data_IF_280277059785
#
_entry.id   IF_280277059785
#
_cell.length_a   1.000
_cell.length_b   1.000
_cell.length_c   1.000
_cell.angle_alpha   90.00
_cell.angle_beta   90.00
_cell.angle_gamma   90.00
#
_symmetry.space_group_name_H-M   'P 1'
#
loop_
_entity.id
_entity.type
_entity.pdbx_description
1 polymer ?
#
# COMPACT_ATOMS: atom_id res chain seq x y z
N UNK A 1 17.94 16.57 -7.93
CA UNK A 1 16.26 15.56 -7.83
C UNK A 1 16.39 15.99 -9.67
N UNK A 2 16.13 14.53 -10.35
CA UNK A 2 15.63 14.82 -11.59
C UNK A 2 13.94 15.03 -11.31
N UNK A 3 13.78 16.31 -12.14
CA UNK A 3 12.32 16.77 -12.70
C UNK A 3 11.15 15.53 -12.92
N UNK A 4 10.54 14.97 -11.91
CA UNK A 4 9.68 14.50 -12.41
C UNK A 4 8.66 15.11 -12.74
N UNK A 5 8.08 14.51 -14.14
CA UNK A 5 6.44 15.33 -14.88
C UNK A 5 5.27 14.82 -14.44
N UNK A 6 5.05 14.51 -13.13
CA UNK A 6 4.20 14.25 -12.32
C UNK A 6 3.58 14.19 -11.39
N UNK A 7 2.67 14.68 -10.10
CA UNK A 7 2.48 14.41 -9.08
C UNK A 7 2.27 13.18 -8.72
N UNK A 8 2.56 13.01 -7.63
CA UNK A 8 2.80 11.57 -6.99
C UNK A 8 2.04 11.56 -5.21
N UNK A 9 0.81 11.38 -5.57
CA UNK A 9 0.11 10.76 -3.88
C UNK A 9 0.10 9.21 -3.74
N UNK A 10 -0.15 9.42 -2.58
CA UNK A 10 0.15 8.05 -1.83
C UNK A 10 -1.32 7.97 -0.67
N UNK A 11 -1.81 6.97 -1.35
CA UNK A 11 -3.46 6.43 -0.69
C UNK A 11 -2.69 5.52 0.51
N UNK A 12 -3.17 5.74 2.14
CA UNK A 12 -2.76 4.65 3.14
C UNK A 12 -4.61 4.57 3.32
N UNK A 13 -4.77 2.93 3.55
CA UNK A 13 -5.70 2.49 4.26
C UNK A 13 -5.94 2.29 5.45
N UNK A 14 -6.71 2.89 6.11
CA UNK A 14 -6.82 3.08 7.71
C UNK A 14 -8.13 2.62 8.31
N UNK A 15 -7.99 1.73 9.51
CA UNK A 15 -9.11 1.81 10.30
C UNK A 15 -8.85 0.91 12.06
N UNK A 16 -9.57 2.02 12.43
CA UNK A 16 -9.51 2.18 14.20
C UNK A 16 -7.85 1.61 14.64
N UNK A 17 -6.90 2.15 13.76
CA UNK A 17 -5.57 1.52 14.68
C UNK A 17 -4.57 2.62 14.74
N UNK A 18 -4.98 3.86 15.44
CA UNK A 18 -3.64 5.35 14.93
C UNK A 18 -2.47 4.62 15.99
N UNK A 19 -2.51 4.26 16.51
CA UNK A 19 -0.85 3.62 17.04
C UNK A 19 0.00 3.01 16.23
N UNK A 20 -0.74 2.41 15.09
CA UNK A 20 -0.01 1.84 13.82
C UNK A 20 0.51 3.08 12.51
N UNK A 21 -0.95 3.73 12.77
CA UNK A 21 -0.42 4.76 11.51
C UNK A 21 -0.07 5.40 11.70
N UNK A 22 0.38 6.23 13.09
CA UNK A 22 1.22 7.22 13.44
C UNK A 22 2.71 6.87 13.29
N UNK A 23 3.15 5.50 13.26
CA UNK A 23 4.42 4.74 12.75
C UNK A 23 4.53 4.83 11.65
N UNK A 24 3.09 4.69 10.76
CA UNK A 24 3.55 4.85 9.41
C UNK A 24 3.65 6.23 8.99
N UNK A 25 2.75 7.25 9.40
CA UNK A 25 2.62 8.69 9.20
C UNK A 25 4.64 9.48 9.58
N UNK A 26 4.99 8.66 10.88
CA UNK A 26 6.75 9.29 10.58
C UNK A 26 7.35 8.56 9.67
N UNK A 27 6.93 7.86 9.32
CA UNK A 27 8.20 7.12 8.19
C UNK A 27 7.88 8.33 6.98
N UNK A 28 6.54 8.45 6.47
CA UNK A 28 6.12 9.49 5.18
C UNK A 28 6.94 10.71 5.42
N UNK A 29 6.60 11.41 7.11
CA UNK A 29 7.58 12.81 7.01
C UNK A 29 8.95 12.58 6.79
N UNK A 30 9.51 11.47 7.21
CA UNK A 30 10.65 11.07 6.70
C UNK A 30 11.07 10.73 5.16
N UNK A 31 10.31 10.87 4.21
CA UNK A 31 10.83 10.18 2.65
C UNK A 31 12.08 11.09 2.19
N UNK A 32 12.59 11.24 1.47
CA UNK A 32 13.71 11.79 1.26
C UNK A 32 13.04 12.28 -0.56
N UNK A 33 12.08 12.09 -1.02
CA UNK A 33 11.31 12.58 -2.34
C UNK A 33 9.71 12.45 -1.24
N UNK A 34 9.55 13.82 -0.78
CA UNK A 34 8.07 14.26 -0.15
C UNK A 34 6.32 14.20 -1.24
N UNK A 35 5.84 13.16 -0.85
CA UNK A 35 4.39 13.05 -1.90
C UNK A 35 3.73 14.39 -2.05
N UNK A 36 3.40 14.64 -2.69
CA UNK A 36 2.61 16.06 -3.50
C UNK A 36 1.42 15.46 -2.78
N UNK A 37 0.79 14.47 -2.03
CA UNK A 37 -0.40 14.56 -1.24
C UNK A 37 -0.39 13.10 -0.58
N UNK A 38 -1.12 13.01 0.41
CA UNK A 38 -1.16 11.97 1.15
C UNK A 38 -2.74 11.37 1.46
N UNK A 39 -3.68 10.79 0.88
CA UNK A 39 -4.68 10.71 1.21
C UNK A 39 -5.22 9.44 2.29
N UNK A 40 -5.56 9.54 3.47
CA UNK A 40 -6.21 8.70 4.10
C UNK A 40 -7.32 8.19 4.03
N UNK A 41 -7.29 6.66 3.44
CA UNK A 41 -8.71 6.37 3.21
C UNK A 41 -9.45 5.23 4.59
N UNK A 42 -10.45 5.89 5.40
CA UNK A 42 -10.39 5.83 6.68
C UNK A 42 -11.94 5.35 6.75
N UNK A 43 -11.71 3.65 6.72
CA UNK A 43 -12.88 2.74 6.78
C UNK A 43 -13.95 3.12 7.73
N UNK A 44 -13.71 4.33 8.46
CA UNK A 44 -15.24 4.40 9.52
C UNK A 44 -14.58 4.20 11.02
N UNK A 45 -12.92 4.89 11.19
CA UNK A 45 -12.40 5.10 12.29
C UNK A 45 -13.15 5.98 13.07
N UNK A 46 -12.96 5.66 15.08
CA UNK A 46 -13.32 6.52 15.80
C UNK A 46 -12.47 7.49 15.87
N UNK A 47 -12.45 8.78 16.67
CA UNK A 47 -12.59 10.24 17.21
C UNK A 47 -10.75 9.92 17.38
N UNK A 48 -9.97 9.15 18.16
CA UNK A 48 -8.85 8.37 18.27
C UNK A 48 -7.84 8.98 16.88
N UNK A 49 -8.58 8.25 16.21
CA UNK A 49 -7.78 8.08 14.83
C UNK A 49 -7.58 9.24 14.09
N UNK A 50 -8.85 10.06 13.97
CA UNK A 50 -9.30 11.48 13.67
C UNK A 50 -8.39 12.71 13.87
N UNK A 51 -8.13 12.31 15.17
CA UNK A 51 -7.65 13.54 15.70
C UNK A 51 -5.80 13.81 15.43
N UNK A 52 -5.26 12.34 15.66
CA UNK A 52 -4.34 11.68 14.84
C UNK A 52 -3.74 12.20 13.64
N UNK A 53 -4.75 11.94 13.06
CA UNK A 53 -4.39 12.79 11.54
C UNK A 53 -4.37 14.10 11.75
N UNK A 54 -5.24 14.81 12.20
CA UNK A 54 -5.25 15.75 12.59
C UNK A 54 -3.70 16.84 12.68
N UNK A 55 -3.44 16.06 14.06
CA UNK A 55 -1.97 16.67 14.48
C UNK A 55 -0.58 16.53 13.60
N UNK A 56 -1.32 15.71 12.41
CA UNK A 56 0.10 15.20 11.27
C UNK A 56 -0.16 16.68 10.33
N UNK A 57 -1.49 17.30 10.27
CA UNK A 57 -2.05 17.57 9.04
C UNK A 57 -0.88 19.32 8.58
N UNK A 58 -0.25 19.87 9.59
CA UNK A 58 0.58 20.72 9.37
C UNK A 58 2.20 20.44 9.01
N UNK A 59 2.30 18.89 8.55
CA UNK A 59 3.57 18.37 8.67
C UNK A 59 3.55 18.12 7.27
N UNK A 60 2.74 17.40 7.01
CA UNK A 60 2.36 16.24 5.35
C UNK A 60 1.13 16.81 5.37
N UNK A 61 1.01 16.85 3.47
CA UNK A 61 0.05 17.32 2.52
C UNK A 61 -1.22 15.69 2.93
N UNK A 62 -1.70 16.19 3.99
CA UNK A 62 -2.52 14.76 4.06
C UNK A 62 -4.35 15.89 3.62
N UNK A 63 -5.40 14.62 3.33
CA UNK A 63 -6.45 14.58 2.86
C UNK A 63 -7.17 13.48 3.54
N UNK A 64 -8.02 13.90 4.41
CA UNK A 64 -8.47 12.94 4.77
C UNK A 64 -9.97 12.62 4.41
N UNK A 65 -10.15 11.23 4.04
CA UNK A 65 -11.47 10.62 3.56
C UNK A 65 -12.17 9.60 4.46
N UNK A 66 -12.76 10.24 4.58
CA UNK A 66 -13.92 9.04 5.96
C UNK A 66 -15.15 8.61 5.46
N UNK A 67 -16.04 7.38 6.19
CA UNK A 67 -17.03 7.16 5.84
C UNK A 67 -17.61 6.80 7.04
N UNK A 68 -18.99 6.49 7.04
CA UNK A 68 -19.06 5.70 8.88
C UNK A 68 -18.89 4.35 8.37
N UNK A 69 -18.57 3.68 9.93
CA UNK A 69 -18.37 2.19 10.04
C UNK A 69 -19.82 1.73 9.79
N UNK A 70 -19.69 0.66 8.71
CA UNK A 70 -20.70 -0.54 8.09
C UNK A 70 -20.09 -1.80 8.19
N UNK A 71 -19.42 -1.88 8.80
CA UNK A 71 -17.73 -3.04 9.10
C UNK A 71 -17.09 -2.77 7.53
N UNK A 72 -16.62 -3.95 7.51
CA UNK A 72 -15.88 -3.93 6.00
C UNK A 72 -15.78 -3.23 4.80
N UNK A 73 -15.56 -2.18 4.85
CA UNK A 73 -15.82 -1.15 3.30
C UNK A 73 -14.24 -0.63 2.62
N UNK A 74 -13.48 -1.45 2.46
CA UNK A 74 -12.13 -1.08 2.47
C UNK A 74 -12.12 -0.83 0.66
N UNK A 75 -13.29 -1.75 0.08
CA UNK A 75 -12.99 -1.04 -1.29
C UNK A 75 -13.75 0.19 -1.49
N UNK A 76 -14.70 0.58 -0.99
CA UNK A 76 -15.26 1.56 -1.08
C UNK A 76 -14.39 2.75 -0.53
N UNK A 77 -13.96 2.86 0.64
CA UNK A 77 -13.31 3.88 0.73
C UNK A 77 -12.03 4.28 -0.35
N UNK A 78 -11.41 2.62 -0.63
CA UNK A 78 -10.16 3.61 -1.48
C UNK A 78 -10.69 3.92 -2.81
N UNK A 79 -11.71 3.55 -3.42
CA UNK A 79 -12.86 4.41 -4.35
C UNK A 79 -13.18 5.60 -4.29
N UNK A 80 -13.62 6.29 -2.72
CA UNK A 80 -13.52 7.71 -2.67
C UNK A 80 -11.88 8.31 -2.36
N UNK A 81 -11.11 7.47 -1.84
CA UNK A 81 -9.66 7.95 -1.87
C UNK A 81 -9.61 8.23 -3.44
N UNK A 82 -9.43 7.70 -4.44
CA UNK A 82 -9.00 7.65 -5.75
C UNK A 82 -10.22 8.76 -6.41
N UNK A 83 -11.20 8.80 -5.98
CA UNK A 83 -12.25 10.04 -6.15
C UNK A 83 -11.18 11.82 -5.83
N UNK A 84 -11.17 11.76 -4.16
CA UNK A 84 -10.59 12.55 -4.12
C UNK A 84 -9.44 13.37 -4.22
N UNK A 85 -7.99 12.15 -4.96
CA UNK A 85 -7.16 12.31 -5.34
C UNK A 85 -7.12 12.88 -6.65
N UNK A 86 -5.96 14.28 -6.64
CA UNK A 86 -5.53 14.73 -7.99
C UNK A 86 -4.28 14.34 -8.23
N UNK A 87 -3.40 13.66 -7.85
CA UNK A 87 -2.25 13.57 -8.29
C UNK A 87 -2.35 12.11 -9.32
N UNK A 88 -1.00 12.32 -10.33
CA UNK A 88 -1.20 11.80 -11.27
C UNK A 88 -0.83 10.20 -11.26
N UNK A 89 0.13 10.12 -10.36
CA UNK A 89 0.50 8.65 -10.02
C UNK A 89 0.10 8.09 -8.31
N UNK A 90 -0.26 7.29 -7.96
CA UNK A 90 -0.79 6.83 -6.72
C UNK A 90 0.18 5.55 -6.21
N UNK A 91 0.89 5.72 -4.98
CA UNK A 91 1.12 4.48 -4.15
C UNK A 91 -0.16 4.10 -3.26
N UNK A 92 -0.32 2.85 -3.20
CA UNK A 92 -1.40 2.42 -2.23
C UNK A 92 -0.29 1.91 -0.91
N UNK A 93 -1.07 1.78 -0.04
CA UNK A 93 -0.10 0.87 1.76
C UNK A 93 -1.36 1.04 2.61
N UNK A 94 -0.79 0.53 3.63
CA UNK A 94 -1.79 -0.03 4.59
C UNK A 94 -1.36 1.15 5.89
N UNK A 95 -2.28 1.07 6.78
CA UNK A 95 -1.58 2.07 8.09
C UNK A 95 -0.91 1.34 8.26
N UNK A 96 -0.21 -0.26 8.79
CA UNK A 96 0.65 -0.94 9.45
C UNK A 96 1.80 -1.14 9.00
N UNK A 97 2.07 -0.72 7.70
CA UNK A 97 3.36 -0.60 6.17
C UNK A 97 4.44 0.69 6.41
N UNK A 98 5.35 0.67 7.67
CA UNK A 98 6.16 1.59 7.61
C UNK A 98 6.92 1.72 6.41
N UNK A 99 7.10 2.56 5.59
CA UNK A 99 8.00 2.84 4.33
C UNK A 99 9.56 3.24 4.80
N UNK A 100 10.18 2.50 3.95
CA UNK A 100 11.97 3.03 3.92
C UNK A 100 11.86 4.43 3.35
N UNK A 101 12.79 5.21 3.78
CA UNK A 101 12.80 6.57 3.62
C UNK A 101 12.75 6.98 1.97
N UNK A 102 13.38 5.99 1.06
CA UNK A 102 13.55 6.18 -0.10
C UNK A 102 12.42 5.29 -1.11
N UNK A 103 11.26 5.09 -0.18
CA UNK A 103 10.24 4.28 -0.84
C UNK A 103 9.43 5.16 -2.21
N UNK A 104 9.00 6.51 -1.83
CA UNK A 104 8.46 7.40 -2.32
C UNK A 104 9.38 7.56 -3.81
N UNK A 105 10.56 8.05 -3.58
CA UNK A 105 11.73 7.89 -4.52
C UNK A 105 11.47 6.89 -5.66
N UNK A 106 11.77 5.42 -4.72
CA UNK A 106 11.77 4.40 -5.48
C UNK A 106 10.44 3.98 -6.64
N UNK A 107 9.67 4.59 -5.61
CA UNK A 107 8.43 4.69 -7.06
C UNK A 107 8.17 5.30 -8.48
N UNK A 108 8.40 6.37 -7.91
CA UNK A 108 8.87 7.51 -8.64
C UNK A 108 10.14 7.28 -10.10
N UNK A 109 11.02 6.77 -9.50
CA UNK A 109 11.51 5.87 -10.53
C UNK A 109 11.60 5.05 -11.17
N UNK A 110 10.54 4.07 -10.88
CA UNK A 110 10.44 2.97 -11.57
C UNK A 110 8.66 3.29 -12.33
N UNK A 111 8.21 4.25 -12.26
CA UNK A 111 7.18 4.46 -12.84
C UNK A 111 7.06 4.65 -14.21
N UNK A 112 6.18 3.90 -14.70
CA UNK A 112 6.06 3.74 -16.21
C UNK A 112 4.66 3.92 -16.99
N UNK A 113 4.43 4.59 -17.71
CA UNK A 113 3.22 4.22 -18.42
C UNK A 113 2.98 3.03 -19.02
N UNK A 114 1.49 2.29 -18.67
CA UNK A 114 1.19 0.77 -19.21
C UNK A 114 1.56 0.29 -18.30
N UNK A 115 2.48 0.20 -16.99
CA UNK A 115 2.80 -0.81 -16.45
C UNK A 115 2.54 -0.06 -14.48
N UNK A 116 2.26 -1.13 -13.62
CA UNK A 116 1.99 -0.74 -11.88
C UNK A 116 3.32 -1.82 -11.78
N UNK A 117 3.70 -1.00 -10.54
CA UNK A 117 4.35 -1.40 -9.50
C UNK A 117 4.15 -2.39 -9.03
N UNK A 118 4.90 -3.68 -8.16
CA UNK A 118 4.47 -4.25 -7.27
C UNK A 118 5.69 -4.31 -6.43
N UNK A 119 5.65 -3.85 -5.44
CA UNK A 119 6.59 -3.69 -3.96
C UNK A 119 6.69 -4.75 -3.18
N UNK A 120 8.25 -4.44 -2.13
CA UNK A 120 7.71 -5.13 -1.38
C UNK A 120 8.00 -5.24 -0.01
N UNK A 121 7.21 -6.18 1.11
CA UNK A 121 7.12 -5.42 2.71
C UNK A 121 8.21 -6.81 3.64
N UNK A 122 8.37 -6.25 4.38
CA UNK A 122 9.31 -6.82 5.28
C UNK A 122 8.33 -7.20 6.34
N UNK A 123 7.72 -8.52 7.07
CA UNK A 123 6.66 -9.09 7.80
C UNK A 123 7.73 -9.03 9.26
N UNK A 124 7.16 -7.83 10.44
CA UNK A 124 7.78 -8.13 11.80
C UNK A 124 6.88 -8.81 12.52
N UNK A 125 7.38 -9.48 13.51
CA UNK A 125 6.29 -10.58 14.94
C UNK A 125 5.81 -8.80 15.44
N UNK A 126 5.08 -9.59 16.36
CA UNK A 126 4.18 -8.26 17.13
C UNK A 126 5.41 -7.65 17.62
N UNK A 127 6.26 -8.54 18.83
CA UNK A 127 7.10 -7.79 20.36
C UNK A 127 7.92 -6.86 19.32
N UNK A 128 8.36 -7.36 17.97
CA UNK A 128 9.72 -5.94 17.63
C UNK A 128 8.38 -5.15 17.21
N UNK A 129 7.06 -5.15 16.80
CA UNK A 129 6.36 -3.90 15.97
C UNK A 129 5.62 -3.10 17.12
N UNK A 130 5.64 -3.32 18.46
CA UNK A 130 5.19 -2.73 19.40
C UNK A 130 6.82 -1.68 20.19
N UNK A 131 7.54 -2.57 20.07
CA UNK A 131 8.82 -1.76 20.58
C UNK A 131 9.64 -1.03 19.27
N UNK A 132 8.57 -0.50 18.01
CA UNK A 132 9.23 0.14 16.97
C UNK A 132 8.84 1.84 17.27
N UNK A 133 9.80 2.62 17.85
CA UNK A 133 9.30 3.73 18.20
C UNK A 133 9.90 5.11 17.13
N UNK A 134 9.64 5.97 17.18
CA UNK A 134 9.92 7.73 16.73
C UNK A 134 11.03 7.57 16.06
N UNK A 135 12.03 7.34 16.74
CA UNK A 135 13.75 7.39 16.39
C UNK A 135 14.13 6.18 15.86
N UNK A 136 13.52 5.01 15.85
CA UNK A 136 14.07 4.11 14.79
C UNK A 136 13.38 3.96 13.49
N UNK A 137 11.96 4.67 13.57
CA UNK A 137 11.66 5.00 11.77
C UNK A 137 12.44 6.28 11.44
N UNK A 138 12.75 7.52 11.68
CA UNK A 138 13.26 8.61 11.58
C UNK A 138 14.71 8.29 11.66
N UNK A 139 15.23 7.67 12.19
CA UNK A 139 16.79 7.76 11.72
C UNK A 139 16.94 6.01 11.17
N UNK A 140 16.05 5.23 10.74
CA UNK A 140 15.87 4.37 10.16
C UNK A 140 16.54 3.16 10.57
N UNK A 141 16.67 2.91 11.81
CA UNK A 141 17.30 2.10 12.79
C UNK A 141 16.29 0.87 12.56
N UNK A 142 14.90 1.08 12.73
CA UNK A 142 14.04 -0.01 12.58
C UNK A 142 14.33 -1.16 10.90
N UNK A 143 14.95 -0.39 9.98
CA UNK A 143 15.41 -1.51 9.02
C UNK A 143 16.82 -2.14 9.02
N UNK A 144 17.53 -1.75 9.81
CA UNK A 144 18.89 -2.33 10.20
C UNK A 144 18.77 -4.07 10.80
N UNK A 145 19.53 -4.68 9.89
CA UNK A 145 19.34 -6.30 10.21
C UNK A 145 20.04 -6.07 11.87
N UNK A 146 21.05 -5.57 11.98
CA UNK A 146 21.75 -5.29 13.28
C UNK A 146 20.81 -5.42 14.63
N UNK A 147 19.98 -4.52 14.04
CA UNK A 147 18.74 -3.52 15.29
C UNK A 147 17.93 -4.73 15.32
N UNK A 148 17.27 -4.94 14.04
CA UNK A 148 16.40 -6.30 14.80
C UNK A 148 16.97 -7.41 14.77
N UNK A 149 18.01 -7.93 14.45
CA UNK A 149 18.36 -9.28 15.47
C UNK A 149 18.18 -8.78 17.03
N UNK A 150 19.30 -7.71 17.49
CA UNK A 150 19.04 -7.33 18.96
C UNK A 150 18.02 -7.34 19.42
N UNK A 151 16.81 -7.07 18.68
CA UNK A 151 15.59 -7.32 18.85
C UNK A 151 14.73 -8.41 19.10
N UNK A 152 15.43 -9.62 19.13
CA UNK A 152 15.20 -10.94 18.83
C UNK A 152 14.65 -11.73 17.45
N UNK A 153 14.75 -10.65 16.37
CA UNK A 153 14.34 -10.99 15.16
C UNK A 153 14.87 -12.56 14.21
N UNK A 154 14.42 -13.36 13.84
CA UNK A 154 14.89 -14.43 13.41
C UNK A 154 15.42 -15.01 12.11
N UNK A 155 16.64 -15.02 11.89
CA UNK A 155 17.27 -15.01 10.46
C UNK A 155 16.56 -16.03 9.76
N UNK A 156 16.06 -15.37 8.74
CA UNK A 156 15.71 -15.84 7.54
C UNK A 156 16.10 -15.77 5.79
N UNK A 157 16.00 -16.14 5.00
CA UNK A 157 16.11 -15.67 3.75
C UNK A 157 15.62 -14.43 3.32
N UNK A 158 14.43 -14.34 3.92
CA UNK A 158 13.22 -12.77 4.18
C UNK A 158 14.02 -11.77 4.53
N UNK A 159 15.38 -11.38 5.05
CA UNK A 159 16.35 -10.97 5.58
C UNK A 159 16.68 -10.09 4.41
N UNK A 160 16.71 -10.67 3.59
CA UNK A 160 17.84 -10.17 2.36
C UNK A 160 17.36 -8.94 1.69
N UNK A 161 15.84 -8.98 1.71
CA UNK A 161 14.98 -7.38 1.58
C UNK A 161 15.19 -6.30 2.13
N UNK A 162 16.31 -6.44 3.38
CA UNK A 162 16.45 -5.60 3.57
C UNK A 162 17.88 -5.01 3.81
N UNK A 163 18.88 -5.75 2.90
CA UNK A 163 20.06 -5.24 2.58
C UNK A 163 20.75 -4.11 2.10
N UNK A 164 19.70 -3.22 1.79
CA UNK A 164 19.78 -1.73 1.29
C UNK A 164 20.84 -1.69 0.01
N UNK A 165 21.30 -2.80 -0.65
CA UNK A 165 22.30 -2.93 -1.54
C UNK A 165 21.57 -2.47 -3.12
N UNK A 166 21.76 -1.75 -4.16
CA UNK A 166 20.36 -1.02 -5.09
C UNK A 166 21.07 -1.91 -6.28
N UNK A 167 22.37 -2.55 -6.42
CA UNK A 167 22.87 -3.76 -7.30
C UNK A 167 22.01 -4.60 -7.05
N UNK A 168 22.22 -5.54 -5.72
CA UNK A 168 21.23 -6.61 -5.32
C UNK A 168 19.96 -7.12 -5.67
N UNK A 169 19.39 -5.60 -4.90
CA UNK A 169 18.07 -5.23 -5.18
C UNK A 169 17.92 -5.33 -6.28
N UNK A 170 18.21 -4.97 -7.38
CA UNK A 170 17.82 -5.11 -8.99
C UNK A 170 18.17 -6.18 -9.47
N UNK A 171 19.61 -6.65 -9.03
CA UNK A 171 19.39 -8.60 -9.11
C UNK A 171 18.42 -9.08 -8.74
N UNK A 172 18.34 -9.26 -7.69
CA UNK A 172 17.18 -9.94 -6.95
C UNK A 172 15.39 -9.83 -7.32
N UNK A 173 15.61 -8.79 -7.60
CA UNK A 173 13.90 -7.97 -8.53
C UNK A 173 13.96 -8.96 -9.88
N UNK A 174 15.24 -9.45 -10.58
CA UNK A 174 15.20 -9.84 -12.04
C UNK A 174 14.53 -11.01 -12.19
N UNK A 175 15.72 -12.08 -10.96
CA UNK A 175 15.74 -13.34 -10.82
C UNK A 175 14.53 -14.05 -9.71
N UNK A 176 14.03 -13.47 -8.87
CA UNK A 176 12.61 -13.69 -8.32
C UNK A 176 11.92 -14.45 -8.78
N UNK A 177 10.93 -15.35 -8.96
CA UNK A 177 10.64 -16.06 -9.69
C UNK A 177 8.16 -15.57 -9.51
N UNK A 178 8.39 -14.77 -8.46
CA UNK A 178 6.91 -14.33 -7.76
C UNK A 178 6.63 -13.40 -8.79
N UNK A 179 5.19 -13.79 -9.69
CA UNK A 179 4.28 -13.43 -10.36
C UNK A 179 4.44 -11.76 -9.38
N UNK A 180 4.60 -10.39 -10.53
CA UNK A 180 4.06 -9.53 -9.76
C UNK A 180 2.81 -9.24 -9.63
N UNK A 181 2.25 -8.78 -8.71
CA UNK A 181 0.79 -8.98 -8.74
C UNK A 181 0.25 -7.55 -7.95
N UNK A 182 -0.61 -6.95 -7.93
CA UNK A 182 -1.29 -5.55 -7.24
C UNK A 182 -1.30 -6.25 -5.80
N UNK A 183 -0.63 -5.55 -5.07
CA UNK A 183 -0.75 -5.80 -3.57
C UNK A 183 -1.11 -4.32 -2.56
N UNK A 184 -2.27 -4.53 -1.73
CA UNK A 184 -2.29 -3.50 -1.20
C UNK A 184 -1.79 -2.56 -0.35
N UNK A 185 -0.66 -3.35 0.10
CA UNK A 185 0.30 -2.42 1.03
C UNK A 185 1.66 -2.31 0.43
N UNK A 186 1.39 -2.34 -0.82
CA UNK A 186 2.71 -1.64 -1.45
C UNK A 186 2.75 -2.24 -3.04
N UNK A 187 1.96 -1.48 -3.91
CA UNK A 187 1.62 -1.35 -4.78
C UNK A 187 1.27 0.05 -5.77
N UNK A 188 1.49 0.49 -6.64
CA UNK A 188 1.69 1.50 -7.47
C UNK A 188 1.16 1.93 -8.91
N UNK A 189 0.63 2.52 -9.35
CA UNK A 189 -0.41 2.76 -11.06
C UNK A 189 -0.42 4.21 -10.97
N UNK A 190 -0.87 3.87 -12.32
CA UNK A 190 -1.39 5.83 -12.86
C UNK A 190 -2.94 5.81 -12.55
N UNK A 191 -2.90 6.81 -11.75
CA UNK A 191 -4.63 7.05 -11.25
C UNK A 191 -5.54 7.04 -12.91
N UNK A 192 -5.26 7.27 -13.73
CA UNK A 192 -6.05 7.17 -14.84
C UNK A 192 -5.95 5.70 -15.36
N UNK A 193 -5.41 5.17 -15.26
CA UNK A 193 -5.44 3.42 -15.55
C UNK A 193 -6.51 3.09 -14.27
N UNK A 194 -5.97 3.26 -12.87
CA UNK A 194 -7.09 3.13 -11.81
C UNK A 194 -8.81 3.25 -11.99
N UNK A 195 -8.87 4.61 -12.74
CA UNK A 195 -10.78 5.05 -13.26
C UNK A 195 -10.89 4.29 -14.48
N UNK A 196 -9.95 3.92 -15.34
CA UNK A 196 -10.14 2.68 -16.68
C UNK A 196 -10.71 1.89 -16.41
N UNK A 197 -10.00 1.13 -14.86
CA UNK A 197 -10.43 -0.47 -14.71
C UNK A 197 -12.16 0.15 -13.34
N UNK A 198 -12.43 1.26 -13.50
CA UNK A 198 -13.56 1.06 -12.40
C UNK A 198 -13.36 1.14 -10.94
N UNK A 199 -12.18 1.67 -10.64
CA UNK A 199 -11.56 1.36 -8.80
C UNK A 199 -11.49 -0.19 -8.43
N UNK A 200 -11.92 0.19 -7.33
CA UNK A 200 -11.48 -1.71 -6.86
C UNK A 200 -13.43 -1.93 -6.36
N UNK A 201 -13.63 -3.23 -7.07
CA UNK A 201 -14.91 -3.92 -6.85
C UNK A 201 -15.64 -3.92 -5.22
N UNK A 202 -16.45 -2.92 -5.13
CA UNK A 202 -16.80 -2.85 -3.58
C UNK A 202 -17.78 -4.09 -3.46
N UNK A 203 -18.16 -5.00 -4.10
CA UNK A 203 -18.58 -5.76 -3.82
C UNK A 203 -17.25 -7.24 -2.65
N UNK A 204 -16.38 -6.86 -3.08
CA UNK A 204 -15.17 -7.48 -2.37
C UNK A 204 -15.12 -7.20 -1.14
N UNK A 205 -15.22 -7.74 0.11
CA UNK A 205 -14.89 -7.89 1.44
C UNK A 205 -13.68 -8.28 1.54
N UNK A 206 -12.71 -8.52 2.54
CA UNK A 206 -11.65 -8.98 2.55
C UNK A 206 -11.53 -9.73 1.90
N UNK A 207 -10.07 -10.08 1.36
CA UNK A 207 -9.26 -11.01 0.73
C UNK A 207 -9.40 -10.67 -0.80
N UNK A 208 -8.22 -10.21 -1.49
CA UNK A 208 -8.19 -10.85 -2.48
C UNK A 208 -8.61 -9.97 -3.70
N UNK A 209 -9.57 -8.38 -2.70
CA UNK A 209 -9.62 -7.39 -3.56
C UNK A 209 -8.98 -6.80 -3.94
N UNK A 210 -7.45 -6.35 -3.70
CA UNK A 210 -6.40 -6.03 -4.40
C UNK A 210 -5.68 -6.78 -5.64
N UNK A 211 -5.76 -7.88 -5.51
CA UNK A 211 -5.63 -8.68 -6.88
C UNK A 211 -6.36 -8.71 -7.38
N UNK A 212 -7.63 -8.86 -7.40
CA UNK A 212 -8.75 -8.44 -8.48
C UNK A 212 -8.88 -7.35 -8.76
N UNK A 213 -8.02 -6.57 -8.39
CA UNK A 213 -8.25 -5.04 -9.44
C UNK A 213 -6.72 -5.44 -10.10
N UNK A 214 -5.99 -5.74 -9.63
CA UNK A 214 -5.12 -5.94 -10.65
C UNK A 214 -4.83 -6.51 -11.79
N UNK A 215 -5.92 -7.56 -11.06
CA UNK A 215 -6.31 -8.71 -12.74
C UNK A 215 -7.28 -8.05 -13.60
N UNK A 216 -7.79 -6.83 -13.19
CA UNK A 216 -8.27 -6.01 -14.35
C UNK A 216 -7.73 -5.30 -15.46
N UNK A 217 -6.71 -4.72 -14.44
CA UNK A 217 -5.27 -3.98 -14.86
C UNK A 217 -4.77 -4.89 -15.90
N UNK A 218 -4.44 -5.77 -15.77
CA UNK A 218 -3.84 -7.10 -16.83
C UNK A 218 -4.71 -7.33 -18.00
N UNK A 219 -6.03 -7.39 -17.53
CA UNK A 219 -7.02 -7.37 -18.86
C UNK A 219 -7.36 -6.44 -19.93
N UNK A 220 -7.14 -4.94 -19.20
CA UNK A 220 -7.01 -3.75 -19.67
C UNK A 220 -5.66 -3.87 -20.60
N UNK A 221 -4.65 -4.92 -20.21
CA UNK A 221 -3.25 -4.72 -21.01
C UNK A 221 -1.86 -4.10 -20.24
N UNK A 222 -2.06 -3.46 -19.25
CA UNK A 222 -1.54 -3.06 -18.02
C UNK A 222 -0.12 -3.97 -17.73
N UNK A 223 0.95 -4.22 -17.43
CA UNK A 223 1.66 -4.84 -17.23
C UNK A 223 2.37 -4.83 -15.71
N UNK A 224 2.82 -5.18 -15.35
CA UNK A 224 3.26 -5.27 -14.06
C UNK A 224 4.79 -5.32 -13.65
N UNK A 225 5.82 -4.84 -13.08
CA UNK A 225 7.03 -4.84 -12.78
C UNK A 225 6.87 -4.68 -11.25
N UNK A 226 8.22 -5.88 -10.53
CA UNK A 226 8.34 -6.01 -9.63
C UNK A 226 9.79 -5.32 -9.11
N UNK A 227 9.27 -4.53 -7.83
CA UNK A 227 10.51 -3.76 -7.26
C UNK A 227 10.30 -4.29 -5.34
N UNK A 228 10.22 -5.18 -5.56
CA UNK A 228 9.83 -6.03 -4.03
C UNK A 228 11.81 -5.70 -3.32
N UNK A 229 12.86 -5.88 -3.67
CA UNK A 229 13.90 -5.62 -3.29
C UNK A 229 14.49 -4.31 -3.33
N UNK A 230 13.75 -3.08 -4.37
CA UNK A 230 13.74 -1.85 -4.33
C UNK A 230 12.61 -0.96 -3.25
N UNK A 231 11.80 -0.70 -3.77
CA UNK A 231 11.14 -0.74 -2.91
C UNK A 231 10.00 -1.27 -1.30
N UNK A 232 10.53 -0.62 0.35
CA UNK A 232 10.65 -1.70 1.03
C UNK A 232 9.55 -0.72 2.45
N UNK A 233 8.68 -1.77 2.57
CA UNK A 233 8.02 -1.64 3.66
C UNK A 233 7.78 -2.17 5.15
N UNK A 234 8.26 -1.61 6.03
CA UNK A 234 8.34 -2.69 7.10
C UNK A 234 6.79 -2.82 7.56
N UNK A 235 6.07 -4.38 7.71
CA UNK A 235 4.66 -4.48 7.71
C UNK A 235 4.60 -5.23 9.37
N UNK A 236 4.28 -3.87 10.44
CA UNK A 236 3.83 -4.37 11.48
C UNK A 236 3.00 -5.55 11.69
N UNK A 237 3.05 -6.13 12.70
CA UNK A 237 2.12 -7.68 13.14
C UNK A 237 0.84 -7.00 13.40
N UNK A 238 -0.65 -7.79 13.00
CA UNK A 238 -1.82 -7.10 13.49
C UNK A 238 -2.51 -8.76 13.50
N UNK A 239 -3.88 -8.22 14.69
CA UNK A 239 -5.08 -8.98 14.39
C UNK A 239 -5.75 -9.04 13.65
N UNK A 240 -6.48 -10.14 12.39
CA UNK A 240 -7.00 -10.17 11.31
C UNK A 240 -8.76 -10.85 11.43
N UNK A 241 -9.38 -10.09 12.38
CA UNK A 241 -10.92 -10.93 13.12
C UNK A 241 -12.13 -11.32 11.94
N UNK A 242 -11.89 -9.84 10.98
CA UNK A 242 -12.30 -9.99 9.74
C UNK A 242 -12.83 -10.95 8.33
N UNK A 243 -11.66 -11.53 8.92
CA UNK A 243 -11.59 -12.50 7.92
C UNK A 243 -12.48 -14.12 7.86
N UNK A 244 -13.53 -14.19 7.30
CA UNK A 244 -14.18 -15.36 6.97
C UNK A 244 -13.91 -16.40 5.76
N UNK A 245 -14.27 -17.68 6.23
CA UNK A 245 -14.15 -18.95 4.93
C UNK A 245 -14.99 -18.64 3.83
N UNK A 246 -16.47 -17.79 4.23
CA UNK A 246 -17.58 -17.64 2.96
C UNK A 246 -16.93 -16.21 2.42
N UNK A 247 -16.39 -15.49 3.09
CA UNK A 247 -15.63 -13.82 2.23
C UNK A 247 -14.92 -13.92 0.83
N UNK A 248 -13.82 -15.42 1.74
CA UNK A 248 -12.52 -15.49 0.74
C UNK A 248 -13.06 -16.56 -0.34
N UNK A 249 -13.87 -17.53 -0.13
CA UNK A 249 -14.98 -18.56 -1.30
C UNK A 249 -15.14 -17.56 -2.33
N UNK A 250 -16.67 -16.50 -2.31
CA UNK A 250 -17.23 -15.56 -2.43
C UNK A 250 -15.85 -14.77 -3.42
N UNK A 251 -14.78 -14.10 -3.05
CA UNK A 251 -13.85 -13.48 -3.62
C UNK A 251 -13.07 -13.91 -4.63
N UNK A 252 -12.85 -15.04 -4.00
CA UNK A 252 -12.61 -15.85 -5.00
C UNK A 252 -12.79 -16.44 -5.88
N UNK A 253 -14.05 -16.79 -6.14
CA UNK A 253 -15.17 -16.66 -7.30
C UNK A 253 -14.95 -15.75 -8.18
N UNK A 254 -15.69 -14.57 -7.87
CA UNK A 254 -15.76 -13.07 -8.48
C UNK A 254 -14.16 -13.06 -9.08
N UNK A 255 -13.03 -12.89 -8.85
CA UNK A 255 -11.77 -13.17 -9.12
C UNK A 255 -11.33 -14.36 -10.80
N UNK A 256 -12.17 -15.40 -10.39
CA UNK A 256 -11.71 -16.88 -10.88
C UNK A 256 -12.65 -15.95 -12.52
N UNK A 257 -13.75 -15.70 -11.80
CA UNK A 257 -14.79 -15.00 -13.04
C UNK A 257 -14.04 -13.95 -14.26
N UNK A 258 -13.39 -12.86 -13.19
CA UNK A 258 -12.44 -11.73 -13.73
C UNK A 258 -11.61 -12.32 -14.85
N UNK A 259 -10.70 -13.10 -14.27
CA UNK A 259 -9.23 -14.12 -14.94
C UNK A 259 -10.20 -14.57 -16.74
N UNK A 260 -11.49 -15.42 -16.09
CA UNK A 260 -11.81 -16.44 -17.06
C UNK A 260 -12.88 -15.52 -18.36
N UNK A 261 -13.44 -14.57 -18.06
CA UNK A 261 -14.26 -13.66 -18.90
C UNK A 261 -12.94 -12.47 -19.35
N UNK A 262 -11.72 -12.24 -18.89
CA UNK A 262 -11.27 -10.76 -19.55
C UNK A 262 -11.85 -9.30 -19.32
N UNK A 263 -12.55 -9.67 -17.88
CA UNK A 263 -13.40 -8.55 -17.39
C UNK A 263 -12.45 -7.37 -17.33
N UNK A 264 -12.19 -6.25 -17.82
CA UNK A 264 -11.45 -4.89 -17.85
C UNK A 264 -12.54 -4.00 -16.26
N UNK A 265 -13.47 -3.34 -16.55
CA UNK A 265 -14.71 -2.62 -15.69
C UNK A 265 -14.90 -3.66 -14.98
N UNK A 266 -14.88 -2.99 -13.39
CA UNK A 266 -15.98 -3.48 -12.21
C UNK A 266 -17.39 -2.74 -12.35
N UNK A 267 -18.44 -3.49 -12.29
CA UNK A 267 -19.70 -2.83 -12.55
C UNK A 267 -20.61 -1.54 -11.32
N UNK A 268 -19.56 -2.48 -10.18
CA UNK A 268 -19.39 -2.28 -8.61
C UNK A 268 -18.33 -1.57 -7.90
N UNK A 269 -17.63 0.02 -8.97
CA UNK A 269 -16.61 0.70 -8.61
C UNK A 269 -17.10 2.39 -8.47
N UNK A 270 -16.37 3.07 -9.16
CA UNK A 270 -16.54 4.47 -8.78
C UNK A 270 -17.24 5.29 -9.65
N UNK A 271 -17.79 4.30 -10.88
CA UNK A 271 -19.50 5.03 -11.40
C UNK A 271 -20.52 5.31 -10.51
N UNK A 272 -20.76 4.33 -9.80
CA UNK A 272 -21.58 4.56 -8.42
C UNK A 272 -21.46 5.99 -7.84
N UNK A 273 -20.43 6.18 -7.49
CA UNK A 273 -20.00 7.44 -6.37
C UNK A 273 -19.66 9.02 -6.89
N UNK A 274 -20.06 9.00 -8.40
CA UNK A 274 -20.18 10.04 -9.43
C UNK A 274 -22.06 10.66 -9.61
#
# INVERSE_FOLDING_TARGET
>A
MENRNFTVGVVISTYNSPKWLEKVLWGYENQTVKPDEIVIADDGSKDDTRQLIESFASRLPIKHVWHEDRGFQKSQILNKALVASTADYLIFTDQDCIPRADFVETHCKYAEHGYFLSGGYFKLPMDISLQIGKDDVVSQRAFSLKWLFAQGLKKSFKCTKLLGNAGFAKFMNAITPTKATWNGCNASGWREDAFRVNGYNEEMHYGGQDREFGERLFNLGIKSKQIRYSAICLHLDHKRPYKTKETLEKNLAIRKNTRKSGITETPNGIKKIQ
#
